data_IF_480030362421
#
_entry.id   IF_480030362421
#
_cell.length_a   1.000
_cell.length_b   1.000
_cell.length_c   1.000
_cell.angle_alpha   90.00
_cell.angle_beta   90.00
_cell.angle_gamma   90.00
#
_symmetry.space_group_name_H-M   'P 1'
#
loop_
_entity.id
_entity.type
_entity.pdbx_description
1 polymer ?
#
# COMPACT_ATOMS: atom_id res chain seq x y z
N UNK A 1 7.99 7.41 -11.32
CA UNK A 1 6.94 7.22 -10.87
C UNK A 1 6.27 7.85 -9.71
N UNK A 2 5.69 8.41 -9.82
CA UNK A 2 5.78 9.51 -8.26
C UNK A 2 4.95 8.68 -7.17
N UNK A 3 4.62 9.14 -5.61
CA UNK A 3 3.85 8.48 -4.80
C UNK A 3 2.42 8.00 -5.25
N UNK A 4 1.82 8.69 -5.70
CA UNK A 4 -0.02 8.77 -6.35
C UNK A 4 0.16 7.34 -7.08
N UNK A 5 1.24 7.37 -8.36
CA UNK A 5 1.44 5.78 -9.12
C UNK A 5 1.42 4.98 -8.34
N UNK A 6 2.53 4.69 -7.70
CA UNK A 6 2.76 3.66 -6.74
C UNK A 6 1.79 2.89 -5.98
N UNK A 7 1.09 4.02 -5.51
CA UNK A 7 -0.15 3.68 -4.48
C UNK A 7 -1.27 3.22 -5.22
N UNK A 8 -1.34 3.94 -6.20
CA UNK A 8 -2.57 3.43 -7.27
C UNK A 8 -2.20 1.90 -7.58
N UNK A 9 -1.07 1.67 -8.19
CA UNK A 9 -0.63 0.23 -8.18
C UNK A 9 -0.38 -0.74 -7.45
N UNK A 10 -0.27 -0.31 -6.18
CA UNK A 10 -0.18 -1.30 -5.26
C UNK A 10 -1.87 -1.60 -4.71
N UNK A 11 -2.43 -0.38 -4.80
CA UNK A 11 -4.76 -0.73 -4.45
C UNK A 11 -4.57 -1.14 -5.53
N UNK A 12 -4.59 -1.37 -7.06
CA UNK A 12 -4.67 -2.09 -7.86
C UNK A 12 -4.63 -3.41 -7.67
N UNK A 13 -3.31 -3.91 -7.28
CA UNK A 13 -2.81 -5.22 -7.15
C UNK A 13 -3.32 -5.77 -5.99
N UNK A 14 -3.90 -5.03 -4.91
CA UNK A 14 -4.94 -5.90 -3.66
C UNK A 14 -6.24 -5.71 -3.89
N UNK A 15 -6.87 -5.14 -4.73
CA UNK A 15 -8.52 -5.22 -5.81
C UNK A 15 -8.11 -6.70 -6.72
N UNK A 16 -7.05 -6.70 -7.51
CA UNK A 16 -6.65 -7.84 -8.11
C UNK A 16 -6.49 -9.16 -7.53
N UNK A 17 -6.25 -9.04 -5.98
CA UNK A 17 -5.52 -10.51 -5.74
C UNK A 17 -4.26 -10.36 -5.60
N UNK A 18 -3.74 -9.77 -6.60
CA UNK A 18 -2.41 -10.12 -7.21
C UNK A 18 -0.87 -9.42 -6.16
N UNK A 19 -0.70 -10.75 -5.39
CA UNK A 19 -0.15 -10.39 -3.88
C UNK A 19 1.78 -10.13 -4.36
N UNK A 20 2.03 -10.91 -5.96
CA UNK A 20 2.89 -10.46 -6.44
C UNK A 20 3.35 -8.91 -6.58
N UNK A 21 2.37 -8.93 -7.33
CA UNK A 21 2.39 -6.94 -7.88
C UNK A 21 2.06 -5.92 -6.59
N UNK A 22 1.69 -6.62 -5.57
CA UNK A 22 1.57 -5.36 -4.48
C UNK A 22 3.06 -5.44 -3.67
N UNK A 23 3.47 -6.88 -3.69
CA UNK A 23 4.84 -6.99 -3.27
C UNK A 23 5.90 -6.12 -4.01
N UNK A 24 5.86 -6.12 -5.71
CA UNK A 24 6.69 -5.03 -6.07
C UNK A 24 6.19 -3.53 -5.64
N UNK A 25 4.97 -2.99 -5.39
CA UNK A 25 5.15 -1.72 -5.14
C UNK A 25 4.78 -1.30 -3.82
N UNK A 26 5.65 -2.24 -3.30
CA UNK A 26 5.93 -1.91 -1.78
C UNK A 26 7.73 -1.07 -1.86
N UNK A 27 7.86 -0.90 -0.17
CA UNK A 27 9.06 -0.11 -0.18
C UNK A 27 9.86 -0.79 0.12
N UNK A 28 11.26 -0.49 -0.44
CA UNK A 28 12.71 -1.75 -0.54
C UNK A 28 12.76 -2.21 0.80
N UNK A 29 12.47 -1.61 2.04
CA UNK A 29 12.81 -2.08 3.41
C UNK A 29 12.00 -3.51 3.03
N UNK A 30 10.86 -3.11 2.63
CA UNK A 30 9.77 -4.26 2.52
C UNK A 30 9.98 -5.59 2.00
N UNK A 31 10.62 -5.12 0.57
CA UNK A 31 10.98 -6.21 -0.41
C UNK A 31 12.41 -6.90 0.03
N UNK A 32 13.24 -6.11 1.00
CA UNK A 32 14.23 -6.95 1.52
C UNK A 32 14.60 -8.18 2.36
N UNK A 33 13.01 -8.20 3.00
CA UNK A 33 12.69 -9.23 3.74
C UNK A 33 12.27 -10.65 3.10
N UNK A 34 12.55 -11.05 1.85
CA UNK A 34 12.24 -12.01 1.26
C UNK A 34 11.04 -12.26 0.57
N UNK A 35 11.11 -12.11 -0.90
CA UNK A 35 10.19 -12.46 -1.85
C UNK A 35 9.11 -12.90 -0.98
N UNK A 36 9.35 -14.34 -1.26
CA UNK A 36 7.92 -15.35 -0.85
C UNK A 36 7.58 -14.88 0.60
N UNK A 37 8.24 -14.45 1.92
CA UNK A 37 7.69 -14.24 3.40
C UNK A 37 6.94 -13.14 2.91
N UNK A 38 7.07 -11.87 2.37
CA UNK A 38 6.41 -11.61 2.00
C UNK A 38 5.24 -11.23 1.66
N UNK A 39 5.38 -11.67 0.56
CA UNK A 39 3.90 -12.07 -0.16
C UNK A 39 3.19 -12.65 0.25
N UNK A 40 3.59 -13.83 1.32
CA UNK A 40 2.77 -14.75 2.34
C UNK A 40 2.11 -13.63 3.59
N UNK A 41 2.59 -12.91 3.85
CA UNK A 41 2.42 -12.05 5.22
C UNK A 41 1.37 -10.87 4.75
N UNK A 42 1.65 -10.42 3.02
CA UNK A 42 0.95 -9.83 2.18
C UNK A 42 -0.45 -10.04 2.13
N UNK A 43 -0.52 -11.65 1.52
CA UNK A 43 -1.82 -12.43 1.54
C UNK A 43 -2.70 -12.12 2.74
N UNK A 44 -1.67 -12.85 4.12
CA UNK A 44 -2.70 -12.89 5.53
C UNK A 44 -2.85 -11.65 6.23
N UNK A 45 -2.69 -10.66 5.55
CA UNK A 45 -3.00 -9.39 6.20
C UNK A 45 -4.46 -8.89 4.98
N UNK A 46 -4.37 -8.79 3.92
CA UNK A 46 -5.48 -8.36 3.02
C UNK A 46 -6.55 -9.34 2.61
N UNK A 47 -6.08 -10.38 2.35
CA UNK A 47 -7.04 -11.71 1.99
C UNK A 47 -8.63 -11.76 2.40
N UNK A 48 -8.40 -11.29 3.75
CA UNK A 48 -10.18 -11.35 4.28
C UNK A 48 -10.56 -10.25 3.44
N UNK A 49 -10.30 -8.81 3.18
CA UNK A 49 -10.66 -7.99 2.58
C UNK A 49 -10.80 -7.31 1.53
N UNK A 50 -12.18 -8.13 0.40
CA UNK A 50 -12.11 -7.92 -0.73
C UNK A 50 -11.66 -6.68 -0.88
N UNK A 51 -11.38 -5.77 -1.36
CA UNK A 51 -10.82 -4.71 -2.16
C UNK A 51 -12.02 -4.24 -3.27
N UNK A 52 -13.25 -3.62 -3.06
CA UNK A 52 -13.49 -3.15 -4.54
C UNK A 52 -13.63 -2.22 -4.91
N UNK A 53 -13.56 -0.95 -4.46
CA UNK A 53 -12.88 0.24 -5.22
C UNK A 53 -12.28 0.89 -3.85
N UNK A 54 -11.26 2.06 -4.52
CA UNK A 54 -10.58 3.22 -3.79
C UNK A 54 -10.42 4.27 -4.36
N UNK A 55 -10.68 5.62 -3.72
CA UNK A 55 -10.35 7.06 -4.28
C UNK A 55 -9.52 7.46 -2.98
N UNK A 56 -8.59 8.23 -3.21
CA UNK A 56 -7.54 9.25 -3.17
C UNK A 56 -8.46 10.55 -2.17
N UNK A 57 -8.17 10.90 -1.44
CA UNK A 57 -9.07 12.02 -1.16
C UNK A 57 -8.40 13.15 -0.54
N UNK A 58 -6.88 12.66 0.45
CA UNK A 58 -6.36 13.96 0.46
C UNK A 58 -4.78 13.17 0.15
N UNK A 59 -3.81 14.19 0.18
CA UNK A 59 -2.23 13.80 0.06
C UNK A 59 -1.24 15.06 0.90
N UNK A 60 -0.54 14.42 1.85
CA UNK A 60 -0.15 15.04 2.53
C UNK A 60 2.10 14.92 2.55
N UNK A 61 2.24 15.81 2.02
CA UNK A 61 3.89 16.04 1.81
C UNK A 61 4.41 15.57 3.04
N UNK A 62 5.00 14.92 3.71
CA UNK A 62 5.50 14.92 5.39
C UNK A 62 7.18 15.82 5.01
N UNK A 63 7.65 14.88 3.68
CA UNK A 63 9.20 15.57 3.46
C UNK A 63 9.60 14.92 1.64
N UNK A 64 10.34 14.98 1.45
CA UNK A 64 11.29 15.04 -0.32
C UNK A 64 10.47 13.22 -0.36
N UNK A 65 11.07 13.02 0.42
CA UNK A 65 10.92 11.46 0.49
C UNK A 65 9.81 10.65 1.06
N UNK A 66 8.62 11.22 1.62
CA UNK A 66 7.45 10.79 2.13
C UNK A 66 6.48 11.50 1.96
N UNK A 67 5.26 10.51 1.87
CA UNK A 67 4.13 11.17 1.55
C UNK A 67 3.07 10.30 2.14
N UNK A 68 1.84 10.61 2.97
CA UNK A 68 1.41 10.31 3.69
C UNK A 68 -0.38 10.58 2.64
N UNK A 69 -1.20 9.57 2.67
CA UNK A 69 -2.27 9.42 1.21
C UNK A 69 -3.62 9.08 2.40
N UNK A 70 -4.34 9.55 2.00
CA UNK A 70 -5.94 9.90 2.83
C UNK A 70 -6.69 8.97 1.88
N UNK A 71 -6.85 7.68 1.92
CA UNK A 71 -7.82 6.98 0.71
C UNK A 71 -9.29 7.12 1.67
N UNK A 72 -10.47 6.92 0.92
CA UNK A 72 -11.61 6.19 0.96
C UNK A 72 -11.90 4.72 0.33
N UNK A 73 -11.40 3.96 1.08
CA UNK A 73 -11.62 2.52 0.73
C UNK A 73 -13.10 1.21 0.66
N UNK A 74 -13.38 0.95 -0.31
CA UNK A 74 -14.56 0.02 -0.31
C UNK A 74 -14.31 -1.52 -0.50
N UNK A 75 -14.73 -2.39 0.37
CA UNK A 75 -14.41 -3.72 0.66
C UNK A 75 -15.54 -4.60 1.44
N UNK A 76 -15.60 -6.13 0.84
CA UNK A 76 -16.16 -7.20 1.31
C UNK A 76 -15.20 -7.86 2.25
N UNK A 77 -16.28 -8.39 3.41
CA UNK A 77 -15.82 -8.95 4.49
C UNK A 77 -16.78 -9.93 4.19
N UNK A 78 -15.96 -11.45 3.65
CA UNK A 78 -16.56 -12.73 3.78
C UNK A 78 -17.77 -12.46 2.75
N UNK A 79 -18.04 -11.72 1.87
CA UNK A 79 -19.05 -11.71 0.68
C UNK A 79 -20.43 -11.13 1.09
N UNK A 80 -20.55 -10.58 2.73
CA UNK A 80 -21.92 -10.45 2.93
C UNK A 80 -22.15 -9.37 3.60
N UNK A 81 -20.94 -8.25 4.00
CA UNK A 81 -21.25 -6.98 3.81
C UNK A 81 -20.39 -5.57 2.76
N UNK A 82 -20.53 -5.17 2.38
CA UNK A 82 -19.95 -4.10 1.73
C UNK A 82 -19.72 -2.77 2.82
N UNK A 83 -18.03 -2.81 3.37
CA UNK A 83 -17.74 -1.44 3.98
C UNK A 83 -17.24 -0.52 3.32
N UNK A 84 -17.12 0.40 3.89
CA UNK A 84 -16.56 1.66 2.96
C UNK A 84 -15.79 2.61 4.35
N UNK A 85 -14.83 2.43 4.68
CA UNK A 85 -14.06 3.55 5.42
C UNK A 85 -13.04 4.41 5.11
N UNK A 86 -12.31 5.19 6.22
CA UNK A 86 -10.76 5.40 5.64
C UNK A 86 -9.79 5.29 5.89
N UNK A 87 -8.73 5.12 5.43
CA UNK A 87 -7.39 4.17 5.51
C UNK A 87 -6.55 5.67 4.92
N UNK A 88 -4.85 5.48 5.85
CA UNK A 88 -4.46 6.44 5.25
C UNK A 88 -2.54 5.38 4.93
N UNK A 89 -2.32 5.70 3.63
CA UNK A 89 -1.54 4.89 3.42
C UNK A 89 0.02 6.01 3.54
N UNK A 90 0.80 5.00 3.49
CA UNK A 90 2.54 5.92 3.36
C UNK A 90 2.93 5.23 2.10
N UNK A 91 3.95 6.05 2.01
CA UNK A 91 4.70 6.06 0.57
C UNK A 91 5.62 6.66 0.61
N UNK A 92 6.94 6.17 0.92
CA UNK A 92 8.75 6.51 0.88
C UNK A 92 9.25 5.98 -0.38
N UNK A 93 9.92 6.86 -0.69
CA UNK A 93 11.15 7.01 -1.42
C UNK A 93 12.16 6.49 -0.83
N UNK A 94 12.71 5.26 -1.09
CA UNK A 94 13.63 4.64 -0.47
C UNK A 94 15.14 4.58 -1.93
N UNK A 95 16.52 4.45 -1.08
CA UNK A 95 17.34 4.01 -2.36
C UNK A 95 17.88 2.67 -1.97
N UNK A 96 17.60 2.33 -0.56
CA UNK A 96 18.35 1.24 0.51
C UNK A 96 17.27 0.32 1.38
N UNK A 97 16.87 -0.54 1.70
CA UNK A 97 16.43 -0.85 3.07
C UNK A 97 16.86 0.29 4.19
N UNK A 98 15.74 1.21 4.78
CA UNK A 98 15.81 2.32 5.76
C UNK A 98 16.78 3.26 5.63
N UNK A 99 17.19 3.45 4.20
CA UNK A 99 17.47 4.86 3.51
C UNK A 99 16.44 5.79 2.37
N UNK A 100 15.45 6.58 2.95
CA UNK A 100 15.10 7.52 2.61
C UNK A 100 15.35 8.04 2.20
N UNK A 101 15.23 8.88 0.49
CA UNK A 101 16.02 9.74 -0.34
C UNK A 101 14.70 10.11 -1.41
N UNK A 102 14.68 11.25 -1.87
CA UNK A 102 14.20 11.76 -2.74
C UNK A 102 14.87 11.20 -4.00
N UNK A 103 15.88 10.66 -4.21
CA UNK A 103 16.43 10.11 -5.68
C UNK A 103 16.12 8.44 -5.70
N UNK A 104 15.64 8.29 -5.25
CA UNK A 104 15.30 6.78 -4.79
C UNK A 104 14.13 5.99 -5.49
N UNK A 105 13.58 5.15 -5.20
CA UNK A 105 11.95 4.74 -5.62
C UNK A 105 11.20 4.56 -4.39
N UNK A 106 10.14 4.87 -4.92
CA UNK A 106 8.70 5.27 -4.43
C UNK A 106 8.40 3.77 -3.93
N UNK A 107 7.76 3.61 -2.67
CA UNK A 107 7.43 2.22 -2.42
C UNK A 107 5.89 2.52 -1.21
N UNK A 108 4.97 1.70 -0.64
CA UNK A 108 4.15 1.26 0.01
C UNK A 108 4.66 1.16 1.02
N UNK A 109 4.40 1.55 2.31
CA UNK A 109 4.23 0.81 3.44
C UNK A 109 3.15 -0.05 3.67
N UNK A 110 3.12 -1.13 3.39
CA UNK A 110 2.08 -2.08 3.63
C UNK A 110 1.32 -2.12 4.75
N UNK A 111 2.24 -1.71 6.39
CA UNK A 111 1.89 -1.58 7.58
C UNK A 111 0.63 -0.73 7.78
N UNK A 112 0.72 0.57 6.88
CA UNK A 112 0.38 2.01 7.32
C UNK A 112 -1.24 1.78 7.03
N UNK A 113 -1.64 0.98 5.81
CA UNK A 113 -3.05 0.80 5.33
C UNK A 113 -3.91 -0.36 5.72
N UNK A 114 -3.33 -0.94 7.40
CA UNK A 114 -4.38 -1.66 7.70
C UNK A 114 -4.84 -1.16 8.71
N UNK A 115 -4.89 -0.02 9.12
CA UNK A 115 -5.38 0.79 9.95
C UNK A 115 -6.47 1.84 9.60
N UNK A 116 -8.08 0.76 10.28
CA UNK A 116 -9.14 2.08 9.93
C UNK A 116 -9.43 3.55 10.33
N UNK A 117 -9.90 4.41 9.75
CA UNK A 117 -10.02 5.92 11.13
C UNK A 117 -11.38 6.52 10.71
#
# INVERSE_FOLDING_TARGET
MGSIDTLTKFMNAWKDSNWSEMFENAQITWRSRGRNKSIDLLKSWFYLKDLTTFKILKTEKISDSCVDITLKISYLYYVSNLKEVKIKARVICETEPYKPSKDGIWGVNPVGILREF
#
